data_IF_830346660045
#
_entry.id   IF_830346660045
#
_cell.length_a   1.000
_cell.length_b   1.000
_cell.length_c   1.000
_cell.angle_alpha   90.00
_cell.angle_beta   90.00
_cell.angle_gamma   90.00
#
_symmetry.space_group_name_H-M   'P 1'
#
loop_
_entity.id
_entity.type
_entity.pdbx_description
1 polymer ?
#
# COMPACT_ATOMS: atom_id res chain seq x y z
N UNK A 1 -22.85 44.99 9.16
CA UNK A 1 -22.43 44.53 7.88
C UNK A 1 -21.21 43.94 7.03
N UNK A 2 -20.18 44.76 7.52
CA UNK A 2 -18.39 44.67 7.18
C UNK A 2 -18.00 43.26 7.35
N UNK A 3 -18.40 43.04 8.38
CA UNK A 3 -17.88 42.22 9.37
C UNK A 3 -18.73 40.63 9.36
N UNK A 4 -19.86 40.69 8.50
CA UNK A 4 -19.92 38.94 7.59
C UNK A 4 -19.87 38.90 6.71
N UNK A 5 -19.32 39.81 6.36
CA UNK A 5 -19.05 40.10 4.73
C UNK A 5 -17.71 39.10 4.50
N UNK A 6 -16.71 39.93 4.97
CA UNK A 6 -15.48 38.95 4.84
C UNK A 6 -15.37 38.16 6.07
N UNK A 7 -16.52 37.44 6.72
CA UNK A 7 -16.24 36.00 7.35
C UNK A 7 -16.50 35.27 6.16
N UNK A 8 -17.31 35.38 5.37
CA UNK A 8 -18.23 34.90 4.12
C UNK A 8 -16.73 34.94 3.09
N UNK A 9 -16.24 35.77 2.71
CA UNK A 9 -15.07 35.74 1.82
C UNK A 9 -13.81 34.64 2.55
N UNK A 10 -13.48 35.20 3.82
CA UNK A 10 -12.37 34.04 3.98
C UNK A 10 -12.54 32.72 4.50
N UNK A 11 -14.35 32.26 4.55
CA UNK A 11 -14.65 30.75 4.25
C UNK A 11 -14.94 30.32 2.90
N UNK A 12 -14.89 31.27 2.06
CA UNK A 12 -15.30 30.59 0.60
C UNK A 12 -13.20 30.44 -0.22
N UNK A 13 -12.70 31.36 0.45
CA UNK A 13 -11.21 31.40 -0.15
C UNK A 13 -10.71 29.98 0.98
N UNK A 14 -10.74 30.11 2.11
CA UNK A 14 -10.59 28.49 2.52
C UNK A 14 -10.76 27.60 1.97
N UNK A 15 -12.19 27.56 1.65
CA UNK A 15 -13.04 26.31 1.45
C UNK A 15 -12.20 26.23 -0.49
N UNK A 16 -11.87 27.08 -1.76
CA UNK A 16 -11.39 27.24 -2.63
C UNK A 16 -9.62 26.28 -2.47
N UNK A 17 -9.46 26.98 -1.38
CA UNK A 17 -8.20 25.98 -1.02
C UNK A 17 -7.76 24.34 -0.93
N UNK A 18 -8.35 24.71 -0.05
CA UNK A 18 -8.57 23.11 0.31
C UNK A 18 -9.31 21.84 -0.91
N UNK A 19 -9.98 22.58 -1.71
CA UNK A 19 -10.50 21.80 -2.79
C UNK A 19 -8.97 21.83 -3.96
N UNK A 20 -8.66 22.76 -3.63
CA UNK A 20 -7.34 22.88 -4.92
C UNK A 20 -6.41 21.83 -4.40
N UNK A 21 -6.10 21.93 -3.21
CA UNK A 21 -4.91 20.87 -2.51
C UNK A 21 -5.55 19.43 -2.61
N UNK A 22 -6.73 19.32 -2.36
CA UNK A 22 -7.55 17.61 -2.92
C UNK A 22 -7.20 17.63 -4.41
N UNK A 23 -7.60 18.19 -5.06
CA UNK A 23 -7.55 18.21 -6.52
C UNK A 23 -6.17 17.78 -7.29
N UNK A 24 -5.20 18.44 -6.59
CA UNK A 24 -3.86 18.14 -7.09
C UNK A 24 -3.42 17.00 -6.49
N UNK A 25 -3.42 16.44 -5.05
CA UNK A 25 -3.08 15.36 -5.03
C UNK A 25 -3.94 14.36 -5.71
N UNK A 26 -4.85 14.39 -6.67
CA UNK A 26 -5.52 13.45 -7.06
C UNK A 26 -5.00 13.79 -8.56
N UNK A 27 -4.96 14.85 -9.29
CA UNK A 27 -3.99 14.51 -10.33
C UNK A 27 -2.46 14.44 -10.45
N UNK A 28 -1.94 14.31 -8.93
CA UNK A 28 -0.90 14.20 -9.00
C UNK A 28 -0.89 12.16 -8.39
N UNK A 29 -1.87 11.49 -8.13
CA UNK A 29 -1.88 10.13 -8.53
C UNK A 29 -2.10 9.96 -9.24
N UNK A 30 -3.34 10.42 -10.30
CA UNK A 30 -3.21 10.05 -11.82
C UNK A 30 -2.16 10.44 -12.47
N UNK A 31 -1.30 11.18 -12.22
CA UNK A 31 -0.13 11.20 -12.94
C UNK A 31 1.09 10.32 -12.92
N UNK A 32 1.06 9.61 -11.52
CA UNK A 32 1.54 8.46 -10.44
C UNK A 32 1.34 6.97 -11.63
N UNK A 33 0.46 7.09 -11.67
CA UNK A 33 -0.72 5.87 -12.55
C UNK A 33 -0.57 6.09 -14.12
N UNK A 34 -0.80 7.43 -14.33
CA UNK A 34 -0.82 7.38 -15.89
C UNK A 34 1.01 7.23 -16.62
N UNK A 35 1.77 7.35 -15.87
CA UNK A 35 3.52 7.46 -15.97
C UNK A 35 3.44 5.71 -16.57
N UNK A 36 2.81 4.83 -15.96
CA UNK A 36 3.00 3.50 -16.30
C UNK A 36 1.93 2.66 -17.15
N UNK A 37 1.87 3.20 -18.16
CA UNK A 37 1.07 2.84 -19.41
C UNK A 37 1.30 1.27 -19.71
N UNK A 38 0.02 0.83 -19.44
CA UNK A 38 -0.67 -0.68 -19.60
C UNK A 38 0.42 -1.29 -21.15
N UNK A 39 0.78 -0.45 -21.77
CA UNK A 39 1.41 -1.01 -23.20
C UNK A 39 2.78 -1.43 -22.48
N UNK A 40 3.66 -0.69 -21.69
CA UNK A 40 4.94 -1.42 -21.62
C UNK A 40 4.74 -2.93 -20.92
N UNK A 41 3.43 -3.51 -20.27
CA UNK A 41 3.17 -5.10 -19.95
C UNK A 41 3.46 -6.08 -20.63
N UNK A 42 3.64 -5.92 -21.65
CA UNK A 42 3.43 -7.08 -22.57
C UNK A 42 4.84 -7.31 -22.67
N UNK A 43 6.00 -7.04 -22.71
CA UNK A 43 7.13 -8.16 -21.90
C UNK A 43 7.30 -8.33 -20.86
N UNK A 44 6.92 -9.85 -21.07
CA UNK A 44 7.50 -10.56 -20.09
C UNK A 44 8.62 -10.53 -19.10
N UNK A 45 8.56 -9.19 -18.52
CA UNK A 45 10.48 -9.20 -17.97
C UNK A 45 10.57 -10.27 -16.90
N UNK A 46 11.50 -11.39 -16.98
CA UNK A 46 11.67 -12.41 -16.46
C UNK A 46 12.08 -12.12 -15.01
N UNK A 47 11.68 -12.53 -13.83
CA UNK A 47 12.45 -12.04 -12.46
C UNK A 47 13.49 -11.78 -12.74
N UNK A 48 14.08 -10.99 -11.77
CA UNK A 48 15.48 -10.82 -11.24
C UNK A 48 16.32 -12.21 -10.96
N UNK A 49 17.30 -12.81 -11.26
CA UNK A 49 17.88 -14.20 -10.65
C UNK A 49 18.44 -13.46 -8.78
N UNK A 50 18.46 -12.62 -8.56
CA UNK A 50 18.80 -11.41 -7.29
C UNK A 50 17.51 -11.94 -6.58
N UNK A 51 16.04 -11.86 -7.23
CA UNK A 51 15.04 -11.68 -6.34
C UNK A 51 14.93 -13.07 -5.41
N UNK A 52 15.58 -14.18 -5.04
CA UNK A 52 16.00 -15.48 -4.63
C UNK A 52 16.44 -14.61 -3.03
N UNK A 53 18.16 -14.25 -3.29
CA UNK A 53 18.32 -13.97 -1.81
C UNK A 53 17.44 -12.36 -1.30
N UNK A 54 17.17 -11.16 -2.32
CA UNK A 54 16.44 -10.33 -1.65
C UNK A 54 15.26 -10.72 -0.66
N UNK A 55 14.59 -11.95 -1.49
CA UNK A 55 13.00 -12.12 -0.74
C UNK A 55 13.69 -12.74 0.82
N UNK A 56 15.14 -13.39 0.45
CA UNK A 56 15.32 -14.34 1.69
C UNK A 56 15.89 -13.58 3.25
N UNK A 57 16.62 -12.63 2.28
CA UNK A 57 17.00 -11.30 3.54
C UNK A 57 16.25 -10.55 4.11
N UNK A 58 14.96 -10.18 2.89
CA UNK A 58 13.83 -9.52 3.67
C UNK A 58 13.79 -10.15 5.17
N UNK A 59 12.87 -11.76 4.55
CA UNK A 59 12.53 -12.14 5.51
C UNK A 59 13.43 -12.72 6.84
N UNK A 60 14.53 -12.36 6.63
CA UNK A 60 15.29 -13.14 7.95
C UNK A 60 15.37 -11.62 8.89
N UNK A 61 15.32 -10.68 8.05
CA UNK A 61 15.09 -8.90 9.19
C UNK A 61 13.63 -8.62 9.33
N UNK A 62 12.70 -9.62 8.98
CA UNK A 62 10.83 -9.17 9.19
C UNK A 62 10.24 -10.58 9.32
N UNK A 63 10.54 -11.14 10.63
CA UNK A 63 9.82 -12.17 10.77
C UNK A 63 8.42 -12.31 10.85
N UNK A 64 7.54 -11.35 10.61
CA UNK A 64 6.28 -11.73 11.58
C UNK A 64 5.37 -10.49 10.44
N UNK A 65 4.32 -11.37 10.55
CA UNK A 65 3.33 -10.89 9.21
C UNK A 65 2.63 -9.11 9.78
N UNK A 66 3.06 -8.41 9.20
CA UNK A 66 2.68 -6.96 9.49
C UNK A 66 1.39 -6.34 10.03
N UNK A 67 0.38 -7.50 9.73
CA UNK A 67 -0.92 -7.31 9.94
C UNK A 67 -1.03 -7.77 11.19
N UNK A 68 -1.19 -9.10 11.62
CA UNK A 68 -1.54 -10.32 12.47
C UNK A 68 -0.41 -10.65 13.37
N UNK A 69 0.83 -10.13 13.04
CA UNK A 69 1.80 -10.58 14.37
C UNK A 69 2.19 -12.40 14.15
N UNK A 70 1.74 -13.12 13.55
CA UNK A 70 1.86 -14.48 13.23
C UNK A 70 3.49 -14.12 12.31
N UNK A 71 4.14 -15.45 12.78
CA UNK A 71 5.84 -15.59 12.46
C UNK A 71 5.56 -16.92 11.24
N UNK A 72 4.62 -17.97 10.97
CA UNK A 72 4.46 -18.77 10.17
C UNK A 72 4.15 -18.51 8.83
N UNK A 73 4.61 -19.40 7.83
CA UNK A 73 4.15 -18.95 6.06
C UNK A 73 4.06 -17.72 5.85
N UNK A 74 5.55 -17.04 6.42
CA UNK A 74 5.70 -15.96 5.90
C UNK A 74 5.94 -15.32 4.33
N UNK A 75 5.63 -14.52 3.69
CA UNK A 75 5.96 -14.43 2.39
C UNK A 75 6.24 -12.60 1.84
N UNK A 76 6.88 -11.89 1.07
CA UNK A 76 7.33 -11.07 1.22
C UNK A 76 6.29 -10.31 0.13
N UNK A 77 5.44 -9.48 0.29
CA UNK A 77 4.17 -8.97 -0.46
C UNK A 77 4.73 -7.54 -1.35
N UNK A 78 4.70 -7.75 -2.79
CA UNK A 78 4.88 -6.45 -3.37
C UNK A 78 4.43 -5.24 -2.73
N UNK A 79 4.27 -4.27 -2.35
CA UNK A 79 3.47 -2.68 -2.71
C UNK A 79 2.80 -2.65 -4.03
N UNK A 80 4.03 -2.22 -4.75
CA UNK A 80 3.53 -1.84 -6.30
C UNK A 80 4.10 -3.26 -6.82
N UNK A 81 3.45 -4.00 -7.86
CA UNK A 81 3.38 -5.33 -8.44
C UNK A 81 4.17 -5.54 -9.62
N UNK A 82 5.22 -6.31 -9.16
CA UNK A 82 5.99 -6.98 -9.89
C UNK A 82 5.77 -6.39 -11.62
N UNK A 83 4.59 -7.26 -11.94
CA UNK A 83 4.32 -7.24 -13.21
C UNK A 83 3.80 -5.68 -14.08
N UNK A 84 3.51 -5.05 -12.92
CA UNK A 84 3.44 -3.40 -13.27
C UNK A 84 4.31 -2.20 -13.12
N UNK A 85 5.56 -2.75 -12.23
CA UNK A 85 6.84 -1.80 -11.30
C UNK A 85 7.70 -2.92 -11.32
N UNK A 86 8.26 -3.70 -12.75
CA UNK A 86 9.44 -4.24 -12.63
C UNK A 86 10.88 -3.46 -12.24
N UNK A 87 11.31 -2.43 -12.12
CA UNK A 87 12.15 -1.77 -11.68
C UNK A 87 11.73 -1.98 -9.81
N UNK A 88 11.01 -1.60 -9.88
CA UNK A 88 10.48 -1.83 -8.37
C UNK A 88 10.77 -2.75 -7.39
N UNK A 89 10.98 -4.05 -8.04
CA UNK A 89 10.74 -5.93 -7.83
C UNK A 89 11.98 -5.84 -6.65
N UNK A 90 13.41 -5.29 -6.58
CA UNK A 90 14.08 -5.67 -5.29
C UNK A 90 14.23 -4.66 -4.37
N UNK A 91 13.47 -3.40 -4.75
CA UNK A 91 13.11 -2.55 -3.47
C UNK A 91 12.47 -2.98 -2.09
N UNK A 92 13.42 -3.25 -1.38
CA UNK A 92 13.10 -3.85 -0.04
C UNK A 92 11.99 -2.98 0.73
N UNK A 93 12.12 -1.43 0.54
CA UNK A 93 10.82 -0.62 0.59
C UNK A 93 9.38 -0.70 0.27
N UNK A 94 9.72 -1.30 -1.17
CA UNK A 94 8.26 -1.71 -2.14
C UNK A 94 8.28 -3.30 -1.55
N UNK A 95 8.09 -3.93 -0.36
CA UNK A 95 8.12 -4.71 0.62
C UNK A 95 7.23 -4.96 1.73
N UNK A 96 6.30 -5.79 2.23
CA UNK A 96 5.60 -5.96 3.36
C UNK A 96 5.76 -7.59 3.56
N UNK A 97 5.65 -7.91 4.87
CA UNK A 97 5.77 -9.28 5.34
C UNK A 97 4.01 -9.47 5.72
N UNK A 98 4.04 -10.60 4.92
CA UNK A 98 2.53 -11.21 4.93
C UNK A 98 2.34 -12.31 5.08
N UNK A 99 1.30 -13.04 5.99
CA UNK A 99 1.28 -14.41 6.19
C UNK A 99 0.31 -15.59 5.26
N UNK A 100 0.31 -16.39 4.60
CA UNK A 100 -0.19 -17.63 4.02
C UNK A 100 -0.59 -18.59 5.02
N UNK A 101 -1.32 -17.67 6.16
CA UNK A 101 -1.85 -19.20 6.91
C UNK A 101 -3.66 -19.23 7.03
N UNK A 102 -4.14 -20.49 6.51
CA UNK A 102 -5.12 -20.93 7.12
C UNK A 102 -5.25 -20.47 8.20
N UNK A 103 -7.15 -20.01 9.28
CA UNK A 103 -8.03 -19.44 7.96
C UNK A 103 -7.86 -18.46 7.64
N UNK A 104 -6.50 -17.49 8.09
CA UNK A 104 -6.70 -16.13 8.01
C UNK A 104 -5.45 -15.54 7.04
N UNK A 105 -5.53 -15.53 5.74
CA UNK A 105 -4.61 -15.23 4.81
C UNK A 105 -4.12 -13.83 4.73
N UNK A 106 -3.54 -12.98 5.69
CA UNK A 106 -3.33 -12.03 5.26
C UNK A 106 -2.91 -11.19 4.06
N UNK A 107 -2.00 -12.24 3.15
CA UNK A 107 -1.45 -12.00 2.10
C UNK A 107 -2.46 -11.74 1.03
N UNK A 108 -3.69 -12.51 0.91
CA UNK A 108 -4.60 -12.71 -0.33
C UNK A 108 -5.81 -11.50 0.63
N UNK A 109 -6.13 -11.50 2.08
CA UNK A 109 -7.01 -9.94 1.99
C UNK A 109 -6.88 -9.05 1.99
N UNK A 110 -5.70 -8.94 2.17
CA UNK A 110 -4.66 -7.30 2.51
C UNK A 110 -4.12 -7.02 1.31
N UNK A 111 -2.93 -7.80 0.77
CA UNK A 111 -2.39 -7.63 -0.15
C UNK A 111 -2.90 -7.71 -1.89
N UNK A 112 -3.96 -8.77 -1.93
CA UNK A 112 -4.71 -8.49 -3.05
C UNK A 112 -6.20 -8.68 -3.12
N UNK A 113 -7.16 -7.92 -2.16
CA UNK A 113 -8.52 -7.91 -1.68
C UNK A 113 -8.96 -9.03 -1.76
N UNK A 114 -8.75 -10.32 -1.54
CA UNK A 114 -9.54 -11.43 -1.81
C UNK A 114 -9.37 -11.52 -3.16
N UNK A 115 -8.63 -10.84 -4.31
CA UNK A 115 -8.44 -11.55 -5.84
C UNK A 115 -6.69 -11.43 -6.12
N UNK A 116 -6.41 -12.83 -6.51
CA UNK A 116 -5.26 -12.50 -6.96
C UNK A 116 -5.04 -11.75 -8.39
N UNK A 117 -5.82 -11.45 -8.97
CA UNK A 117 -5.34 -10.56 -10.13
C UNK A 117 -5.43 -8.81 -9.60
N UNK A 118 -6.03 -8.40 -8.45
CA UNK A 118 -5.36 -6.97 -7.83
C UNK A 118 -4.20 -7.20 -6.90
N UNK A 119 -4.12 -5.68 -6.79
CA UNK A 119 -3.57 -5.33 -5.85
C UNK A 119 -3.95 -4.23 -4.91
N UNK A 120 -3.53 -3.68 -3.66
CA UNK A 120 -3.83 -3.07 -2.59
C UNK A 120 -3.00 -1.94 -2.60
N UNK A 121 -3.26 -0.89 -3.18
CA UNK A 121 -2.89 0.55 -3.44
C UNK A 121 -2.30 1.08 -1.98
N UNK A 122 -3.26 0.71 -0.93
CA UNK A 122 -2.75 1.19 0.22
C UNK A 122 -2.74 0.37 0.96
N UNK A 123 -2.13 -0.45 0.46
CA UNK A 123 -1.33 -1.79 1.72
C UNK A 123 -1.08 -1.28 3.46
N UNK A 124 -0.29 0.12 3.25
CA UNK A 124 0.60 0.47 4.39
C UNK A 124 -0.27 1.02 5.39
N UNK A 125 -1.13 2.07 4.89
CA UNK A 125 -2.39 2.08 6.14
C UNK A 125 -3.12 0.96 6.21
N UNK A 126 -3.52 0.35 5.39
CA UNK A 126 -4.17 -1.04 6.09
C UNK A 126 -3.43 -1.95 6.77
N UNK A 127 -2.10 -1.99 7.04
CA UNK A 127 -1.09 -2.46 7.79
C UNK A 127 -1.49 -1.15 9.01
N UNK A 128 -1.30 -0.10 9.13
CA UNK A 128 -0.72 0.50 10.41
C UNK A 128 -2.52 -0.08 11.13
N UNK A 129 -3.48 0.27 10.83
CA UNK A 129 -5.16 0.21 10.93
C UNK A 129 -5.21 -1.06 11.52
N UNK A 130 -5.09 -2.01 10.82
CA UNK A 130 -5.31 -3.17 11.16
C UNK A 130 -4.23 -4.18 12.41
N UNK A 131 -3.14 -4.02 12.24
CA UNK A 131 -2.51 -4.28 13.30
C UNK A 131 -2.57 -3.48 14.63
N UNK A 132 -2.87 -2.20 14.99
CA UNK A 132 -3.28 -1.78 15.77
C UNK A 132 -4.66 -2.11 16.54
N UNK A 133 -5.84 -2.43 15.75
CA UNK A 133 -6.80 -2.94 16.12
C UNK A 133 -6.47 -4.13 16.45
N UNK A 134 -5.66 -5.36 16.12
CA UNK A 134 -5.82 -6.65 16.49
C UNK A 134 -4.94 -6.59 17.61
N UNK A 135 -3.67 -5.55 18.01
CA UNK A 135 -2.97 -5.47 19.68
C UNK A 135 -4.03 -5.31 20.55
N UNK A 136 -4.92 -3.85 20.47
CA UNK A 136 -5.71 -3.58 20.94
C UNK A 136 -6.86 -4.67 21.48
N UNK A 137 -7.06 -5.78 20.32
CA UNK A 137 -7.93 -6.98 20.90
C UNK A 137 -7.31 -7.90 21.16
N UNK A 138 -6.01 -8.30 21.62
CA UNK A 138 -5.17 -9.12 22.53
C UNK A 138 -5.27 -9.23 23.87
N UNK A 139 -4.78 -7.52 24.23
CA UNK A 139 -5.59 -7.40 25.66
C UNK A 139 -6.40 -7.24 26.40
N UNK A 140 -7.26 -7.30 25.51
CA UNK A 140 -8.53 -8.11 26.35
C UNK A 140 -8.56 -9.61 27.01
N UNK A 141 -8.21 -9.84 27.80
CA UNK A 141 -8.49 -10.89 28.47
C UNK A 141 -9.42 -10.76 29.27
#
# INVERSE_FOLDING_TARGET
MIILQNFIIFSAFTFLLYVSIEWSKALFQIYKTSKYSPKQLSLTKQRSSRWKTVRKNFLQKNQECAICGKTENLVPHHKLPFHMFPDKELDEENLVTLCENHPVNCHYLFGHLMNWQTYNPNIDNDVKIWSEKLKNRSGIK
#
